data_IF_166684492432
#
_entry.id   IF_166684492432
#
_cell.length_a   1.000
_cell.length_b   1.000
_cell.length_c   1.000
_cell.angle_alpha   90.00
_cell.angle_beta   90.00
_cell.angle_gamma   90.00
#
_symmetry.space_group_name_H-M   'P 1'
#
loop_
_entity.id
_entity.type
_entity.pdbx_description
1 polymer ?
#
# COMPACT_ATOMS: atom_id res chain seq x y z
N UNK A 1 -13.83 15.69 15.35
CA UNK A 1 -13.64 15.49 13.78
C UNK A 1 -12.51 15.18 12.80
N UNK A 2 -13.16 15.20 11.51
CA UNK A 2 -12.11 14.28 10.22
C UNK A 2 -10.92 14.90 10.55
N UNK A 3 -9.57 14.31 9.87
CA UNK A 3 -8.43 14.98 9.64
C UNK A 3 -8.61 16.02 8.58
N UNK A 4 -7.56 17.32 8.44
CA UNK A 4 -8.10 18.18 7.33
C UNK A 4 -7.50 18.33 6.03
N UNK A 5 -6.82 16.81 6.48
CA UNK A 5 -5.52 16.33 4.97
C UNK A 5 -6.18 15.43 4.64
N UNK A 6 -7.58 14.84 5.11
CA UNK A 6 -8.64 14.12 4.54
C UNK A 6 -9.43 14.35 3.49
N UNK A 7 -9.28 13.67 2.31
CA UNK A 7 -10.20 14.41 0.89
C UNK A 7 -11.33 13.00 1.16
N UNK A 8 -12.22 13.19 1.96
CA UNK A 8 -13.30 12.25 2.52
C UNK A 8 -14.31 12.21 0.76
N UNK A 9 -15.15 11.39 0.56
CA UNK A 9 -15.97 10.52 -0.16
C UNK A 9 -17.40 11.19 0.23
N UNK A 10 -18.36 11.37 -0.45
CA UNK A 10 -19.55 11.55 -0.71
C UNK A 10 -20.84 10.71 0.13
N UNK A 11 -20.26 9.02 -0.16
CA UNK A 11 -20.89 8.36 0.65
C UNK A 11 -20.89 8.10 2.21
N UNK A 12 -21.80 7.73 2.76
CA UNK A 12 -21.52 7.30 4.44
C UNK A 12 -21.68 5.84 4.77
N UNK A 13 -22.04 5.13 3.57
CA UNK A 13 -22.44 3.59 3.10
C UNK A 13 -20.75 2.69 3.89
N UNK A 14 -20.37 1.99 4.56
CA UNK A 14 -19.16 1.93 4.38
C UNK A 14 -18.90 0.46 3.09
N UNK A 15 -19.92 -0.65 3.01
CA UNK A 15 -20.03 -1.32 2.31
C UNK A 15 -19.55 -0.79 0.57
N UNK A 16 -19.69 0.35 0.04
CA UNK A 16 -19.29 1.04 -0.85
C UNK A 16 -18.25 1.72 -0.60
N UNK A 17 -17.77 1.91 0.48
CA UNK A 17 -16.72 3.60 0.55
C UNK A 17 -15.44 2.96 0.83
N UNK A 18 -14.28 3.57 -0.18
CA UNK A 18 -12.87 3.03 -0.15
C UNK A 18 -12.12 3.93 0.48
N UNK A 19 -11.03 4.12 1.09
CA UNK A 19 -9.94 4.71 1.80
C UNK A 19 -8.82 4.20 1.43
N UNK A 20 -8.16 5.28 0.04
CA UNK A 20 -6.62 5.23 -0.09
C UNK A 20 -6.08 5.81 0.53
N UNK A 21 -5.20 5.49 1.41
CA UNK A 21 -4.38 6.01 1.75
C UNK A 21 -2.77 6.01 1.09
N UNK A 22 -2.37 6.83 0.95
CA UNK A 22 -1.21 7.63 -0.33
C UNK A 22 0.06 8.07 0.64
N UNK A 23 0.91 7.81 -0.61
CA UNK A 23 2.54 8.23 -0.40
C UNK A 23 2.27 10.00 -0.22
N UNK A 24 2.67 10.94 0.54
CA UNK A 24 2.80 11.87 0.13
C UNK A 24 1.66 12.88 -0.43
N UNK A 25 2.47 14.42 -0.51
CA UNK A 25 1.06 15.11 -0.96
C UNK A 25 1.26 14.96 -2.43
N UNK A 26 1.72 14.93 -2.92
CA UNK A 26 2.38 14.69 -4.77
C UNK A 26 1.41 13.95 -5.14
N UNK A 27 1.34 12.28 -4.59
CA UNK A 27 0.38 11.52 -4.93
C UNK A 27 -0.90 11.72 -4.10
N UNK A 28 -0.86 12.25 -3.36
CA UNK A 28 -2.09 12.84 -2.37
C UNK A 28 -2.98 13.23 -3.26
N UNK A 29 -2.06 14.37 -3.89
CA UNK A 29 -3.25 15.61 -5.50
C UNK A 29 -3.54 14.76 -6.27
N UNK A 30 -2.55 14.25 -6.77
CA UNK A 30 -3.20 13.24 -8.19
C UNK A 30 -4.62 12.70 -8.24
N UNK A 31 -4.03 11.38 -6.49
CA UNK A 31 -5.26 10.70 -6.17
C UNK A 31 -6.57 11.13 -5.93
N UNK A 32 -6.56 12.33 -5.39
CA UNK A 32 -7.70 13.04 -5.48
C UNK A 32 -8.03 13.64 -6.21
N UNK A 33 -7.29 14.09 -7.18
CA UNK A 33 -8.45 14.14 -8.89
C UNK A 33 -8.76 12.98 -9.25
N UNK A 34 -8.16 11.83 -9.35
CA UNK A 34 -8.73 10.49 -9.97
C UNK A 34 -9.92 10.05 -9.28
N UNK A 35 -9.89 10.24 -7.98
CA UNK A 35 -10.81 9.24 -7.17
C UNK A 35 -12.12 9.38 -8.06
N UNK A 36 -13.38 8.47 -7.31
CA UNK A 36 -14.50 8.91 -7.77
C UNK A 36 -15.30 9.53 -6.19
N UNK A 37 -15.42 10.89 -6.14
CA UNK A 37 -15.64 11.03 -4.85
C UNK A 37 -16.98 11.05 -4.40
N UNK A 38 -17.70 10.10 -4.97
CA UNK A 38 -18.76 9.43 -4.15
C UNK A 38 -18.64 8.41 -3.30
N UNK A 39 -17.60 7.48 -3.39
CA UNK A 39 -17.23 6.49 -2.89
C UNK A 39 -15.86 6.23 -2.58
N UNK A 40 -15.25 7.18 -2.52
CA UNK A 40 -13.68 6.97 -2.41
C UNK A 40 -12.60 8.29 -2.37
N UNK A 41 -12.32 7.94 -0.78
CA UNK A 41 -12.00 8.85 0.54
C UNK A 41 -10.50 9.30 -0.07
N UNK A 42 -9.51 9.97 0.01
CA UNK A 42 -8.01 9.84 -0.09
C UNK A 42 -7.71 10.33 1.03
N UNK A 43 -6.09 9.67 2.06
CA UNK A 43 -5.82 10.32 3.01
C UNK A 43 -4.05 9.91 2.46
N UNK A 44 -3.53 11.66 2.09
CA UNK A 44 -1.97 11.82 2.23
C UNK A 44 -1.70 11.45 3.33
N UNK A 45 -0.39 10.58 3.64
CA UNK A 45 0.38 10.08 4.75
C UNK A 45 1.95 11.48 4.32
N UNK A 46 2.47 11.96 5.15
CA UNK A 46 3.64 12.58 4.86
C UNK A 46 4.70 11.85 5.80
N UNK A 47 5.73 11.64 5.19
CA UNK A 47 7.53 11.32 5.56
C UNK A 47 6.75 9.70 5.70
N UNK A 48 7.83 9.00 6.69
CA UNK A 48 7.91 7.47 6.60
C UNK A 48 6.78 7.37 8.48
N UNK A 49 5.96 6.79 8.40
CA UNK A 49 5.21 6.38 9.14
C UNK A 49 5.86 5.98 10.53
N UNK A 50 5.29 6.67 11.63
CA UNK A 50 6.16 6.03 13.20
C UNK A 50 6.12 4.09 12.91
N UNK A 51 7.21 3.90 13.54
CA UNK A 51 7.59 2.67 13.85
C UNK A 51 6.78 2.22 14.97
N UNK A 52 5.39 1.76 14.88
CA UNK A 52 4.64 1.53 16.06
C UNK A 52 5.06 0.03 16.93
N UNK A 53 6.34 -0.87 16.44
CA UNK A 53 6.69 -1.73 17.26
C UNK A 53 7.55 -1.56 18.70
N UNK A 54 8.16 -0.04 18.16
CA UNK A 54 9.04 0.40 18.57
C UNK A 54 9.21 1.68 19.47
N UNK A 55 7.73 1.93 19.18
CA UNK A 55 6.76 3.51 19.87
C UNK A 55 6.40 3.33 20.66
N UNK A 56 6.72 3.96 21.69
CA UNK A 56 6.17 4.39 23.29
C UNK A 56 4.67 4.74 22.75
N UNK A 57 3.96 4.45 23.98
CA UNK A 57 2.19 4.67 23.77
C UNK A 57 2.51 6.48 23.94
N UNK A 58 3.26 7.10 24.49
CA UNK A 58 3.25 8.43 24.36
C UNK A 58 3.76 9.04 22.78
N UNK A 59 4.76 8.35 22.27
CA UNK A 59 4.58 8.82 20.93
C UNK A 59 3.88 8.51 20.43
N UNK A 60 3.14 7.44 19.64
CA UNK A 60 2.19 6.55 19.41
C UNK A 60 1.03 7.57 19.52
N UNK A 61 0.53 7.98 20.64
CA UNK A 61 -0.62 8.97 21.07
C UNK A 61 -0.51 10.35 20.60
N UNK A 62 0.84 10.83 20.71
CA UNK A 62 1.40 12.47 19.87
C UNK A 62 1.60 12.79 18.33
N UNK A 63 1.49 11.04 17.76
CA UNK A 63 1.64 10.81 16.38
C UNK A 63 0.78 11.30 15.68
N UNK A 64 0.73 12.47 14.55
CA UNK A 64 -0.32 13.10 13.75
C UNK A 64 -1.03 11.85 13.06
N UNK A 65 -0.25 11.27 12.24
CA UNK A 65 -0.16 10.70 11.08
C UNK A 65 -1.15 9.66 11.42
N UNK A 66 -0.68 8.78 12.82
CA UNK A 66 -1.31 7.85 13.83
C UNK A 66 -2.46 8.32 13.78
N UNK A 67 -2.70 9.61 14.54
CA UNK A 67 -4.35 10.28 14.64
C UNK A 67 -4.90 10.36 13.50
N UNK A 68 -4.48 10.79 12.36
CA UNK A 68 -5.38 10.86 11.53
C UNK A 68 -5.82 9.90 11.10
N UNK A 69 -4.88 8.56 10.66
CA UNK A 69 -5.44 7.31 10.32
C UNK A 69 -6.84 6.87 11.12
N UNK A 70 -6.07 6.81 12.44
CA UNK A 70 -6.96 6.37 13.29
C UNK A 70 -9.17 7.31 13.30
N UNK A 71 -8.73 8.65 13.44
CA UNK A 71 -10.01 9.39 12.81
C UNK A 71 -9.99 8.93 11.89
N UNK A 72 -9.78 8.70 10.41
CA UNK A 72 -10.20 8.23 9.30
C UNK A 72 -11.41 7.27 9.21
N UNK A 73 -10.65 6.16 9.24
CA UNK A 73 -11.24 4.81 10.22
C UNK A 73 -12.34 4.28 10.42
N UNK A 74 -12.14 5.59 11.98
CA UNK A 74 -13.51 5.80 12.92
C UNK A 74 -13.61 4.65 13.79
N UNK A 75 -13.00 3.64 14.07
CA UNK A 75 -12.91 2.41 14.50
C UNK A 75 -12.67 2.53 15.67
N UNK A 76 -11.17 3.81 15.96
CA UNK A 76 -10.68 3.61 17.28
C UNK A 76 -9.30 2.76 17.33
N UNK A 77 -9.05 2.09 18.11
CA UNK A 77 -7.67 1.28 18.61
C UNK A 77 -7.86 0.62 20.31
N UNK A 78 -6.86 -0.46 19.48
CA UNK A 78 -6.68 -1.67 20.90
C UNK A 78 -7.43 -1.40 21.54
N UNK A 79 -8.30 -1.16 22.89
CA UNK A 79 -9.44 -2.30 23.79
C UNK A 79 -10.49 -0.86 23.57
N UNK A 80 -10.43 -0.01 22.89
CA UNK A 80 -11.57 0.99 22.33
C UNK A 80 -12.43 0.51 20.74
N UNK A 81 -11.61 -0.93 20.54
CA UNK A 81 -12.10 -1.04 18.86
C UNK A 81 -13.73 -1.42 18.54
N UNK A 82 -14.29 -0.27 17.99
CA UNK A 82 -15.58 -0.60 17.88
C UNK A 82 -15.39 -0.65 16.42
N UNK A 83 -15.99 -1.42 15.88
CA UNK A 83 -16.17 -2.26 14.63
C UNK A 83 -17.54 -1.38 13.31
N UNK A 84 -18.66 -1.08 14.28
CA UNK A 84 -20.00 -0.72 14.24
C UNK A 84 -19.48 0.74 13.55
N UNK A 85 -18.08 1.74 13.58
CA UNK A 85 -18.25 3.05 13.43
C UNK A 85 -16.90 2.98 11.92
N UNK A 86 -17.37 1.47 11.41
CA UNK A 86 -16.16 1.45 10.71
C UNK A 86 -16.57 2.79 9.41
N UNK A 87 -15.45 3.53 9.10
CA UNK A 87 -16.23 4.52 8.17
C UNK A 87 -15.96 3.66 6.25
N UNK A 88 -15.34 2.90 6.07
CA UNK A 88 -14.62 2.14 4.98
C UNK A 88 -14.58 0.80 5.02
N UNK A 89 -15.26 0.31 3.56
CA UNK A 89 -15.52 -1.06 3.92
C UNK A 89 -14.20 -1.44 3.18
N UNK A 90 -13.34 -0.83 2.48
CA UNK A 90 -11.77 -1.28 2.15
C UNK A 90 -10.97 -0.18 2.36
N UNK A 91 -9.76 -0.46 3.28
CA UNK A 91 -8.70 0.26 3.25
C UNK A 91 -7.36 -0.24 2.11
N UNK A 92 -7.71 0.57 1.64
CA UNK A 92 -6.69 0.37 0.46
C UNK A 92 -4.94 1.25 0.54
N UNK A 93 -4.47 0.73 0.86
CA UNK A 93 -2.71 0.99 1.00
C UNK A 93 -2.09 1.48 -0.80
N UNK A 94 -1.96 2.85 -0.81
CA UNK A 94 -1.25 2.67 -2.34
C UNK A 94 -0.06 3.77 -1.81
N UNK A 95 1.04 2.60 -2.16
CA UNK A 95 2.42 3.57 -1.72
C UNK A 95 3.24 3.15 -3.33
N UNK A 96 4.42 3.90 -3.41
CA UNK A 96 4.83 3.88 -4.71
C UNK A 96 5.44 2.21 -5.17
N UNK A 97 6.06 1.83 -6.23
CA UNK A 97 6.62 1.03 -6.21
C UNK A 97 8.10 0.52 -6.08
N UNK A 98 8.70 0.93 -5.05
CA UNK A 98 9.99 1.32 -5.17
C UNK A 98 10.47 0.55 -3.13
N UNK A 99 11.75 0.96 -2.67
CA UNK A 99 11.80 0.55 -1.59
C UNK A 99 11.55 1.17 -0.46
N UNK A 100 11.00 2.22 -0.44
CA UNK A 100 10.20 3.62 0.16
C UNK A 100 9.11 3.24 0.47
N UNK A 101 8.32 2.81 -0.49
CA UNK A 101 6.73 2.75 -0.44
C UNK A 101 6.65 1.32 -0.23
N UNK A 102 7.66 0.12 0.05
CA UNK A 102 7.26 -1.07 0.30
C UNK A 102 7.85 -0.86 2.17
N UNK A 103 8.54 -0.04 2.50
CA UNK A 103 8.98 0.39 3.88
C UNK A 103 7.52 0.79 4.59
N UNK A 104 7.10 1.72 3.82
CA UNK A 104 5.77 2.21 4.13
C UNK A 104 4.87 1.44 4.50
N UNK A 105 4.76 0.81 3.43
CA UNK A 105 3.35 -0.95 3.38
C UNK A 105 3.60 -1.51 4.69
N UNK A 106 5.21 -1.75 5.03
CA UNK A 106 5.32 -2.71 5.79
C UNK A 106 5.37 -2.33 6.94
N UNK A 107 5.37 -0.95 7.98
CA UNK A 107 4.83 0.47 8.77
C UNK A 107 3.15 -0.03 9.25
N UNK A 108 2.56 0.64 7.84
CA UNK A 108 1.48 0.15 8.34
C UNK A 108 0.74 -0.85 7.87
N UNK A 109 1.19 -1.91 7.72
CA UNK A 109 0.73 -3.43 8.29
C UNK A 109 0.97 -3.77 9.00
N UNK A 110 2.08 -3.18 9.92
CA UNK A 110 2.82 -3.51 11.32
C UNK A 110 1.76 -2.74 12.34
N UNK A 111 1.32 -1.60 11.90
CA UNK A 111 0.13 -1.09 12.77
C UNK A 111 -1.24 -1.22 12.73
N UNK A 112 -1.87 -2.39 11.49
CA UNK A 112 -2.54 -2.80 11.48
C UNK A 112 -3.07 -4.26 12.32
N UNK A 113 -1.67 -4.97 12.32
CA UNK A 113 -1.69 -5.44 12.98
C UNK A 113 -1.75 -5.70 14.53
N UNK A 114 -1.02 -4.79 14.52
CA UNK A 114 -0.60 -4.31 16.29
C UNK A 114 -1.76 -3.62 16.72
N UNK A 115 -2.61 -2.61 16.05
CA UNK A 115 -3.76 -2.13 16.54
C UNK A 115 -4.84 -2.12 16.47
N UNK A 116 -5.30 -2.69 15.13
CA UNK A 116 -6.29 -3.34 14.64
C UNK A 116 -6.79 -4.47 13.75
N UNK A 117 -6.18 -5.58 14.45
CA UNK A 117 -6.12 -6.64 14.07
C UNK A 117 -7.58 -7.22 12.83
N UNK A 118 -8.68 -6.89 14.01
CA UNK A 118 -10.16 -7.59 12.92
C UNK A 118 -10.28 -6.96 11.51
N UNK A 119 -9.71 -5.62 11.52
CA UNK A 119 -9.61 -4.87 10.07
C UNK A 119 -8.96 -6.01 9.07
N UNK A 120 -7.71 -6.95 9.28
CA UNK A 120 -7.40 -7.76 8.41
C UNK A 120 -8.09 -9.00 8.27
N UNK A 121 -8.30 -9.73 10.05
CA UNK A 121 -9.22 -10.73 9.63
C UNK A 121 -10.42 -10.38 8.90
N UNK A 122 -11.30 -9.32 8.73
CA UNK A 122 -12.31 -9.24 8.17
C UNK A 122 -12.36 -8.89 6.60
N UNK A 123 -11.05 -8.85 6.30
CA UNK A 123 -10.41 -9.03 4.77
C UNK A 123 -10.67 -7.26 4.78
N UNK A 124 -10.45 -6.26 5.12
CA UNK A 124 -10.65 -4.87 4.80
C UNK A 124 -9.61 -4.38 4.40
N UNK A 125 -8.54 -4.79 4.73
CA UNK A 125 -6.94 -4.19 4.23
C UNK A 125 -6.75 -4.77 3.16
N UNK A 126 -6.32 -3.47 1.97
CA UNK A 126 -5.40 -3.95 0.65
C UNK A 126 -4.12 -3.08 0.58
N UNK A 127 -3.68 -3.87 -0.08
CA UNK A 127 -2.61 -3.20 -1.12
C UNK A 127 -2.80 -3.44 -2.71
N UNK A 128 -2.94 -1.75 -2.72
CA UNK A 128 -3.01 -1.60 -4.83
C UNK A 128 -2.01 -1.75 -5.35
N UNK A 129 -1.53 -2.29 -6.13
CA UNK A 129 -0.80 -2.84 -7.37
C UNK A 129 -0.35 -1.80 -8.77
N UNK A 130 0.12 -0.41 -8.56
CA UNK A 130 0.06 0.23 -9.31
C UNK A 130 0.92 -0.63 -10.61
N UNK A 131 0.91 0.23 -12.02
CA UNK A 131 1.78 -0.62 -13.24
C UNK A 131 2.85 0.26 -13.06
N UNK A 132 4.23 -0.76 -13.48
CA UNK A 132 5.20 -0.18 -13.79
C UNK A 132 5.93 0.01 -14.63
N UNK A 133 5.15 -0.27 -15.80
CA UNK A 133 5.64 0.14 -17.78
C UNK A 133 4.11 0.56 -17.84
N UNK A 134 4.26 1.59 -18.62
CA UNK A 134 3.41 1.97 -19.96
C UNK A 134 3.93 1.45 -21.28
N UNK A 135 3.32 1.27 -22.06
CA UNK A 135 3.74 0.63 -23.36
C UNK A 135 3.31 0.64 -24.92
N UNK A 136 2.96 2.38 -25.13
CA UNK A 136 2.50 2.49 -26.11
C UNK A 136 2.91 2.35 -27.52
N UNK A 137 2.13 1.37 -28.35
CA UNK A 137 2.02 1.36 -29.54
C UNK A 137 1.15 1.25 -30.52
N UNK A 138 1.54 2.53 -31.53
CA UNK A 138 0.43 3.48 -32.46
C UNK A 138 -0.39 4.23 -31.57
N UNK A 139 -1.83 3.39 -31.77
CA UNK A 139 -2.65 3.92 -30.51
C UNK A 139 -3.00 3.13 -29.43
N UNK A 140 -2.31 2.13 -29.29
CA UNK A 140 -2.98 1.29 -28.65
C UNK A 140 -1.72 1.28 -26.87
N UNK A 141 -2.65 1.18 -26.30
CA UNK A 141 -1.76 1.38 -24.74
C UNK A 141 -2.19 0.60 -23.52
N UNK A 142 -0.59 -0.25 -23.45
CA UNK A 142 -0.64 -1.44 -22.55
C UNK A 142 -0.15 -0.68 -21.15
N UNK A 143 -0.93 -0.66 -19.93
CA UNK A 143 -0.20 -0.89 -18.77
C UNK A 143 0.25 -2.44 -18.09
N UNK A 144 1.25 -2.27 -17.74
CA UNK A 144 2.04 -4.19 -17.41
C UNK A 144 2.67 -3.44 -15.29
N UNK A 145 2.27 -4.63 -14.92
CA UNK A 145 2.81 -4.75 -13.62
C UNK A 145 4.53 -5.17 -13.40
N UNK A 146 4.94 -5.70 -14.32
CA UNK A 146 6.49 -6.83 -14.15
C UNK A 146 7.44 -6.15 -15.46
N UNK A 147 8.73 -6.58 -15.46
CA UNK A 147 9.25 -6.81 -16.58
C UNK A 147 8.97 -7.97 -17.34
N UNK A 148 8.59 -9.41 -16.48
CA UNK A 148 7.65 -10.25 -17.59
C UNK A 148 6.93 -10.01 -18.44
N UNK A 149 5.96 -9.42 -17.99
CA UNK A 149 4.34 -8.87 -18.93
C UNK A 149 5.01 -8.19 -19.64
N UNK A 150 6.21 -7.31 -19.83
CA UNK A 150 6.49 -5.97 -20.80
C UNK A 150 7.17 -6.88 -22.18
N UNK A 151 7.92 -7.97 -21.45
CA UNK A 151 8.62 -8.80 -22.48
C UNK A 151 7.91 -9.25 -23.50
N UNK A 152 7.10 -9.72 -22.49
CA UNK A 152 5.61 -10.62 -23.22
C UNK A 152 5.04 -9.91 -24.13
N UNK A 153 5.08 -8.48 -23.94
CA UNK A 153 4.09 -7.83 -24.73
C UNK A 153 5.25 -7.01 -26.10
N UNK A 154 6.41 -7.02 -25.86
CA UNK A 154 7.32 -6.79 -26.45
C UNK A 154 8.01 -7.80 -27.70
N UNK A 155 7.95 -9.10 -27.24
CA UNK A 155 8.62 -9.85 -27.65
C UNK A 155 7.05 -10.30 -29.20
N UNK A 156 6.06 -10.30 -28.65
CA UNK A 156 4.99 -10.04 -29.46
C UNK A 156 4.65 -9.78 -30.50
N UNK A 157 5.74 -8.13 -30.54
CA UNK A 157 6.21 -7.17 -31.75
C UNK A 157 6.07 -7.58 -33.00
N UNK A 158 5.35 -8.56 -34.25
CA UNK A 158 5.75 -8.42 -35.48
C UNK A 158 5.92 -7.33 -36.02
N UNK A 159 7.40 -6.83 -36.34
CA UNK A 159 7.57 -5.75 -37.61
C UNK A 159 8.17 -4.02 -37.43
N UNK A 160 7.94 -3.60 -37.87
CA UNK A 160 9.11 -1.98 -38.23
C UNK A 160 8.21 -1.14 -36.76
N UNK A 161 7.41 -1.46 -35.69
CA UNK A 161 6.52 -0.57 -35.34
C UNK A 161 7.40 -0.65 -33.83
N UNK A 162 8.16 0.57 -33.27
CA UNK A 162 9.06 0.88 -32.21
C UNK A 162 8.14 0.98 -31.17
N UNK A 163 8.46 0.64 -29.69
CA UNK A 163 7.11 0.58 -29.03
C UNK A 163 7.84 1.74 -27.91
N UNK A 164 7.13 2.91 -27.71
CA UNK A 164 7.48 3.84 -27.07
C UNK A 164 6.89 3.17 -25.30
N UNK A 165 7.91 2.85 -24.52
CA UNK A 165 7.98 2.32 -23.23
C UNK A 165 8.82 3.78 -21.85
N UNK A 166 7.52 3.96 -21.08
CA UNK A 166 7.75 5.08 -19.97
C UNK A 166 7.29 3.66 -18.88
N UNK A 167 8.71 4.08 -18.25
CA UNK A 167 8.85 3.48 -16.76
C UNK A 167 8.47 4.47 -15.66
N UNK A 168 7.19 4.07 -15.09
CA UNK A 168 6.80 4.75 -13.82
C UNK A 168 7.71 4.79 -12.45
N UNK A 169 8.36 5.69 -11.86
CA UNK A 169 9.01 5.25 -10.58
C UNK A 169 8.44 5.45 -9.08
N UNK A 170 7.30 5.97 -9.45
CA UNK A 170 7.13 6.56 -8.35
C UNK A 170 4.81 6.81 -8.98
N UNK A 171 4.04 7.13 -7.74
CA UNK A 171 2.56 7.70 -8.34
C UNK A 171 2.77 8.85 -8.61
N UNK A 172 3.24 10.03 -8.25
CA UNK A 172 3.88 11.34 -8.03
C UNK A 172 4.00 11.61 -9.87
N UNK A 173 4.34 10.29 -10.46
CA UNK A 173 4.80 10.79 -12.26
C UNK A 173 3.21 10.76 -12.47
N UNK A 174 2.37 9.54 -12.11
CA UNK A 174 0.93 9.46 -13.03
C UNK A 174 0.25 10.59 -12.86
N UNK A 175 -0.03 11.04 -14.41
CA UNK A 175 -1.23 11.95 -14.19
C UNK A 175 -2.47 11.48 -13.56
N UNK A 176 -3.39 12.40 -13.15
CA UNK A 176 -4.50 11.29 -12.83
C UNK A 176 -5.29 10.83 -13.44
N UNK A 177 -5.53 11.11 -14.80
CA UNK A 177 -6.42 10.17 -15.90
C UNK A 177 -5.85 8.91 -15.81
N UNK A 178 -4.48 8.62 -15.83
CA UNK A 178 -3.79 7.39 -15.49
C UNK A 178 -3.80 6.52 -14.11
N UNK A 179 -3.94 7.18 -13.55
CA UNK A 179 -4.05 6.83 -12.02
C UNK A 179 -5.04 6.08 -11.42
N UNK A 180 -5.96 7.32 -12.22
CA UNK A 180 -7.74 6.49 -12.50
C UNK A 180 -7.94 5.36 -13.07
N UNK A 181 -7.34 4.94 -13.86
CA UNK A 181 -7.78 3.67 -15.02
C UNK A 181 -6.96 2.85 -14.05
N UNK A 182 -5.87 2.87 -14.05
CA UNK A 182 -5.01 1.86 -13.46
C UNK A 182 -5.00 0.85 -12.16
N UNK A 183 -5.36 2.15 -11.77
CA UNK A 183 -5.02 1.77 -9.78
C UNK A 183 -6.15 2.35 -9.01
N UNK A 184 -6.99 3.11 -8.88
CA UNK A 184 -8.55 3.62 -8.49
C UNK A 184 -9.70 3.14 -8.90
N UNK A 185 -10.06 3.02 -10.63
CA UNK A 185 -10.95 2.20 -10.86
C UNK A 185 -11.29 0.93 -10.70
N UNK A 186 -12.68 0.92 -9.95
CA UNK A 186 -12.72 -0.40 -9.65
C UNK A 186 -12.96 -1.69 -10.86
N UNK A 187 -13.24 -1.41 -11.90
CA UNK A 187 -12.95 -2.43 -13.11
C UNK A 187 -11.72 -2.87 -13.83
N UNK A 188 -10.81 -2.40 -13.45
CA UNK A 188 -9.04 -2.05 -14.38
C UNK A 188 -8.33 -2.03 -13.16
N UNK A 189 -8.47 -1.81 -11.70
CA UNK A 189 -7.13 -1.53 -10.59
C UNK A 189 -7.01 -3.43 -10.23
N UNK A 190 -5.82 -3.59 -9.73
CA UNK A 190 -5.32 -4.92 -8.81
C UNK A 190 -5.35 -4.34 -7.50
N UNK A 191 -6.01 -4.81 -6.42
CA UNK A 191 -5.93 -4.75 -5.54
C UNK A 191 -5.26 -6.14 -4.93
N UNK A 192 -4.35 -6.61 -3.83
CA UNK A 192 -4.14 -7.30 -3.09
C UNK A 192 -4.61 -7.45 -2.09
N UNK A 193 -6.22 -8.59 -1.10
CA UNK A 193 -6.25 -8.32 0.16
C UNK A 193 -5.10 -9.12 0.93
N UNK A 194 -4.90 -8.40 1.94
CA UNK A 194 -4.07 -8.84 2.89
C UNK A 194 -5.00 -9.98 3.84
N UNK A 195 -4.03 -10.75 4.38
CA UNK A 195 -4.75 -12.14 5.44
C UNK A 195 -3.84 -12.28 5.98
N UNK A 196 -4.33 -12.93 7.34
CA UNK A 196 -2.88 -13.55 8.07
C UNK A 196 -3.50 -14.87 8.34
N UNK A 197 -2.86 -15.81 7.73
CA UNK A 197 -2.36 -16.98 7.55
C UNK A 197 -2.04 -17.80 9.25
N UNK A 198 -1.11 -17.77 9.35
CA UNK A 198 -0.08 -18.26 10.89
C UNK A 198 -0.43 -16.74 12.04
N UNK A 199 -0.56 -16.29 12.49
CA UNK A 199 -0.74 -15.63 13.73
C UNK A 199 0.66 -15.46 14.66
N UNK A 200 1.00 -16.72 14.62
CA UNK A 200 2.29 -16.08 15.78
C UNK A 200 3.62 -15.90 14.81
N UNK A 201 3.48 -16.71 13.40
CA UNK A 201 4.35 -16.46 12.80
C UNK A 201 4.29 -15.17 11.92
N UNK A 202 3.17 -14.56 11.88
CA UNK A 202 3.61 -13.05 11.65
C UNK A 202 3.94 -12.45 12.62
N UNK A 203 3.68 -12.52 13.80
CA UNK A 203 4.01 -11.91 15.15
C UNK A 203 5.26 -12.04 15.51
N UNK A 204 5.67 -12.88 15.33
CA UNK A 204 7.41 -13.44 15.62
C UNK A 204 7.84 -12.53 14.29
N UNK A 205 7.96 -12.49 12.92
CA UNK A 205 8.18 -11.92 11.75
C UNK A 205 8.14 -10.17 11.81
N UNK A 206 7.04 -9.60 12.38
CA UNK A 206 7.24 -8.25 12.53
C UNK A 206 8.13 -7.83 14.05
N UNK A 207 8.13 -8.81 14.74
CA UNK A 207 8.85 -8.70 15.81
C UNK A 207 10.31 -8.46 15.53
N UNK A 208 10.81 -9.68 14.78
CA UNK A 208 12.14 -9.30 14.38
C UNK A 208 12.59 -8.26 13.31
N UNK A 209 11.65 -8.33 12.54
CA UNK A 209 11.69 -7.25 11.11
C UNK A 209 11.23 -5.38 11.70
N UNK A 210 10.64 -5.44 12.80
CA UNK A 210 10.57 -3.99 13.33
C UNK A 210 10.66 -3.73 14.39
N UNK A 211 11.24 -4.58 15.83
CA UNK A 211 11.82 -4.63 16.42
C UNK A 211 12.86 -3.86 17.00
N UNK A 212 13.29 -3.74 18.29
CA UNK A 212 13.82 -2.98 18.81
C UNK A 212 15.90 -3.59 18.17
N UNK A 213 15.68 -5.10 17.99
CA UNK A 213 16.70 -6.01 18.06
C UNK A 213 17.51 -5.81 16.56
N UNK A 214 18.61 -4.90 16.57
CA UNK A 214 19.31 -5.07 15.33
C UNK A 214 20.06 -6.43 14.44
N UNK A 215 20.56 -7.22 16.01
CA UNK A 215 21.12 -8.19 15.31
C UNK A 215 19.55 -9.70 14.38
N UNK A 216 18.56 -9.68 15.27
CA UNK A 216 17.91 -10.38 15.20
C UNK A 216 17.08 -9.89 13.34
N UNK A 217 17.35 -9.07 13.20
CA UNK A 217 16.63 -8.25 12.21
C UNK A 217 17.59 -8.14 11.00
N UNK A 218 19.37 -8.39 11.34
CA UNK A 218 20.40 -8.83 10.28
C UNK A 218 20.41 -9.94 10.22
N UNK A 219 20.19 -10.69 11.21
CA UNK A 219 19.85 -12.20 10.97
C UNK A 219 18.93 -12.61 9.88
N UNK A 220 17.90 -12.48 10.31
CA UNK A 220 16.72 -12.84 9.42
C UNK A 220 17.02 -12.48 7.70
N UNK A 221 17.39 -11.03 7.92
CA UNK A 221 17.33 -10.43 6.17
C UNK A 221 18.70 -11.12 5.70
N UNK A 222 19.75 -11.67 6.39
CA UNK A 222 20.71 -12.82 5.59
C UNK A 222 20.73 -13.93 5.34
N UNK A 223 19.41 -14.81 5.96
CA UNK A 223 18.91 -15.76 6.32
C UNK A 223 17.92 -15.97 4.74
N UNK A 224 16.96 -14.43 4.64
CA UNK A 224 16.16 -14.53 3.48
C UNK A 224 16.07 -13.85 2.14
N UNK A 225 17.53 -13.52 1.95
CA UNK A 225 17.78 -12.37 0.82
C UNK A 225 18.48 -13.24 -0.13
N UNK A 226 17.96 -13.12 -1.65
CA UNK A 226 18.61 -13.47 -2.67
C UNK A 226 20.02 -13.41 -2.75
N UNK A 227 20.50 -11.87 -2.25
CA UNK A 227 21.62 -11.43 -2.41
C UNK A 227 22.51 -12.33 -1.25
N UNK A 228 22.19 -13.08 0.05
CA UNK A 228 23.25 -13.73 0.87
C UNK A 228 22.72 -14.81 0.55
N UNK A 229 22.09 -15.50 0.01
CA UNK A 229 21.67 -16.91 -0.03
C UNK A 229 21.84 -17.79 -1.41
N UNK A 230 22.26 -16.79 -2.56
CA UNK A 230 22.94 -17.25 -3.13
C UNK A 230 24.80 -17.03 -3.22
N UNK A 231 25.19 -15.89 -2.52
CA UNK A 231 26.45 -16.19 -2.05
C UNK A 231 27.05 -17.69 -0.94
N UNK A 232 25.94 -17.97 -0.13
CA UNK A 232 25.87 -19.07 0.81
C UNK A 232 25.15 -20.54 -0.01
N UNK A 233 24.48 -20.60 -0.88
CA UNK A 233 24.10 -21.89 -1.41
C UNK A 233 23.01 -22.43 -1.05
N UNK A 234 22.08 -21.54 -0.43
CA UNK A 234 20.78 -22.37 0.36
C UNK A 234 19.59 -21.67 -0.70
N UNK A 235 18.47 -22.18 -0.01
CA UNK A 235 17.04 -22.45 -1.28
C UNK A 235 16.82 -21.35 -0.66
N UNK A 236 16.11 -20.25 -1.12
CA UNK A 236 15.12 -19.66 -0.76
C UNK A 236 13.65 -20.67 -0.51
N UNK A 237 12.92 -20.14 0.72
CA UNK A 237 11.62 -20.56 1.13
C UNK A 237 10.75 -19.16 0.64
N UNK A 238 9.52 -19.44 -0.57
CA UNK A 238 8.90 -18.16 -1.23
C UNK A 238 8.10 -18.67 -0.58
#
# INVERSE_FOLDING_TARGET
TLPGKLADCASTDPDTSELFIVEGDSAGGSSKQARDRKTQAVLPLRGKILNVENATPQKLANNNEIKSLVTSIGVGMGAELDYSKLRYGKIIIMTDADVDGAHISALLLTFFFRYMPELIARGNIYLARPPLFRIKIGEKVDYVHDDIEKDKIISKLNGNRKPDIQRYKGLGEMPAKTLKETTMAPASRLLLRVSIDDHTATDNAFSRLMGKDASARYDFIKENSEAFIVSSGASLDV
#
